data_IF_454450692601
#
_entry.id   IF_454450692601
#
_cell.length_a   1.000
_cell.length_b   1.000
_cell.length_c   1.000
_cell.angle_alpha   90.00
_cell.angle_beta   90.00
_cell.angle_gamma   90.00
#
_symmetry.space_group_name_H-M   'P 1'
#
loop_
_entity.id
_entity.type
_entity.pdbx_description
1 polymer ?
#
# COMPACT_ATOMS: atom_id res chain seq x y z
N UNK A 1 -51.69 -1.45 9.08
CA UNK A 1 -51.23 0.33 9.52
C UNK A 1 -50.64 0.18 10.56
N UNK A 2 -49.36 -0.47 10.50
CA UNK A 2 -48.49 -0.35 11.56
C UNK A 2 -46.73 -0.27 11.18
N UNK A 3 -46.90 -0.09 9.49
CA UNK A 3 -45.60 0.16 8.86
C UNK A 3 -45.08 1.66 8.75
N UNK A 4 -45.78 2.61 9.20
CA UNK A 4 -45.47 4.02 8.83
C UNK A 4 -45.22 4.58 9.91
N UNK A 5 -45.00 4.13 11.09
CA UNK A 5 -43.98 4.69 12.04
C UNK A 5 -42.71 4.25 12.92
N UNK A 6 -42.04 3.33 11.30
CA UNK A 6 -40.75 2.76 11.57
C UNK A 6 -39.97 3.92 10.95
N UNK A 7 -40.04 4.90 9.85
CA UNK A 7 -39.63 5.46 9.15
C UNK A 7 -39.53 6.97 9.72
N UNK A 8 -40.40 7.52 10.84
CA UNK A 8 -39.83 8.46 11.86
C UNK A 8 -38.81 8.44 12.74
N UNK A 9 -38.82 7.28 13.30
CA UNK A 9 -37.58 7.26 14.14
C UNK A 9 -36.36 6.86 13.28
N UNK A 10 -35.94 7.09 12.25
CA UNK A 10 -34.68 6.89 11.24
C UNK A 10 -34.41 8.16 10.88
N UNK A 11 -34.55 9.21 11.01
CA UNK A 11 -34.41 10.85 10.82
C UNK A 11 -34.05 11.06 12.07
N UNK A 12 -33.88 10.49 12.93
CA UNK A 12 -33.76 11.45 14.46
C UNK A 12 -32.20 10.58 15.06
N UNK A 13 -31.58 9.86 14.00
CA UNK A 13 -29.90 9.28 14.93
C UNK A 13 -29.34 9.41 13.41
N UNK A 14 -29.51 11.13 12.91
CA UNK A 14 -28.67 11.39 11.66
C UNK A 14 -27.67 12.78 12.61
N UNK A 15 -27.62 12.67 13.79
CA UNK A 15 -26.81 13.83 14.40
C UNK A 15 -25.55 12.98 15.20
N UNK A 16 -25.26 12.14 14.55
CA UNK A 16 -23.69 11.25 15.11
C UNK A 16 -22.86 10.97 13.88
N UNK A 17 -22.97 11.66 12.93
CA UNK A 17 -22.17 11.83 11.24
C UNK A 17 -20.94 11.61 11.21
N UNK A 18 -20.15 12.13 12.40
CA UNK A 18 -18.90 12.31 12.28
C UNK A 18 -18.52 10.41 12.88
N UNK A 19 -19.03 9.65 13.31
CA UNK A 19 -18.36 8.44 13.11
C UNK A 19 -18.56 7.35 12.26
N UNK A 20 -19.96 7.38 11.72
CA UNK A 20 -20.34 6.87 10.68
C UNK A 20 -19.90 6.71 9.15
N UNK A 21 -19.56 7.88 8.85
CA UNK A 21 -18.57 8.75 7.43
C UNK A 21 -17.15 7.68 7.46
N UNK A 22 -16.71 7.34 8.81
CA UNK A 22 -15.54 6.91 8.54
C UNK A 22 -15.04 5.98 8.23
N UNK A 23 -16.25 4.92 7.80
CA UNK A 23 -16.88 3.32 7.39
C UNK A 23 -16.25 3.47 5.50
N UNK A 24 -15.81 4.14 4.97
CA UNK A 24 -15.78 3.68 3.52
C UNK A 24 -14.17 4.46 3.20
N UNK A 25 -13.29 5.06 4.21
CA UNK A 25 -11.83 4.96 3.78
C UNK A 25 -11.65 3.56 3.15
N UNK A 26 -11.51 3.47 1.95
CA UNK A 26 -10.87 2.02 1.25
C UNK A 26 -9.89 2.02 1.74
N UNK A 27 -10.20 0.96 2.96
CA UNK A 27 -8.62 0.25 3.49
C UNK A 27 -7.28 0.26 2.64
N UNK A 28 -6.28 0.54 2.81
CA UNK A 28 -5.00 0.48 2.52
C UNK A 28 -4.51 -0.91 2.06
N UNK A 29 -4.40 -1.12 0.74
CA UNK A 29 -3.30 -2.51 0.66
C UNK A 29 -2.20 -2.43 0.70
N UNK A 30 -1.32 -3.17 1.56
CA UNK A 30 -0.40 -3.40 1.78
C UNK A 30 0.30 -4.80 1.23
N UNK A 31 1.46 -5.54 0.27
CA UNK A 31 1.80 -6.53 -0.25
C UNK A 31 3.12 -6.28 0.37
N UNK A 32 3.00 -7.59 0.61
CA UNK A 32 4.42 -8.28 1.77
C UNK A 32 5.03 -9.53 0.63
N UNK A 33 6.08 -9.18 0.68
CA UNK A 33 6.91 -9.55 -0.46
C UNK A 33 8.72 -10.66 0.38
N UNK A 34 8.48 -11.39 0.44
CA UNK A 34 9.47 -12.16 1.67
C UNK A 34 9.38 -13.67 1.11
N UNK A 35 10.41 -14.06 0.97
CA UNK A 35 10.62 -16.02 1.18
C UNK A 35 10.73 -16.36 2.10
N UNK A 36 10.56 -15.76 3.68
CA UNK A 36 10.59 -16.48 4.41
C UNK A 36 9.34 -16.04 5.53
N UNK A 37 8.77 -17.45 5.18
CA UNK A 37 7.22 -17.59 5.97
C UNK A 37 7.26 -17.01 7.31
N UNK A 38 8.05 -17.26 8.34
CA UNK A 38 7.82 -16.74 9.58
C UNK A 38 7.39 -14.90 9.48
N UNK A 39 8.87 -14.89 8.96
CA UNK A 39 8.65 -12.99 8.58
C UNK A 39 7.37 -12.05 8.30
N UNK A 40 7.17 -13.16 6.90
CA UNK A 40 6.05 -12.55 6.10
C UNK A 40 4.88 -12.59 6.94
N UNK A 41 4.44 -13.40 7.82
CA UNK A 41 3.45 -13.96 8.29
C UNK A 41 3.23 -12.72 9.64
N UNK A 42 4.91 -12.46 10.39
CA UNK A 42 4.66 -11.94 11.48
C UNK A 42 4.17 -9.88 11.01
N UNK A 43 5.10 -9.64 9.64
CA UNK A 43 4.95 -8.36 9.14
C UNK A 43 3.47 -8.46 8.84
N UNK A 44 2.57 -9.49 8.13
CA UNK A 44 1.41 -9.28 7.67
C UNK A 44 0.94 -9.01 8.90
N UNK A 45 0.59 -10.05 10.36
CA UNK A 45 -0.01 -9.71 11.23
C UNK A 45 -0.13 -8.22 11.78
N UNK A 46 1.33 -7.89 12.10
CA UNK A 46 1.22 -6.55 12.47
C UNK A 46 0.78 -5.24 11.49
N UNK A 47 0.79 -5.48 9.85
CA UNK A 47 -0.35 -4.26 9.50
C UNK A 47 -1.36 -4.45 9.34
N UNK A 48 -2.03 -5.95 9.71
CA UNK A 48 -3.47 -6.27 9.99
C UNK A 48 -4.02 -5.72 11.18
N UNK A 49 -3.09 -5.44 12.14
CA UNK A 49 -3.22 -4.81 13.71
C UNK A 49 -3.44 -3.05 13.40
N UNK A 50 -2.60 -2.82 12.50
CA UNK A 50 -2.93 -1.50 12.23
C UNK A 50 -3.81 -1.03 11.32
N UNK A 51 -4.96 -2.14 10.90
CA UNK A 51 -5.73 -1.80 9.80
C UNK A 51 -6.14 -1.92 8.21
N UNK A 52 -4.76 -2.00 8.02
CA UNK A 52 -4.56 -2.54 6.65
C UNK A 52 -4.72 -3.83 6.10
N UNK A 53 -5.49 -4.07 4.70
CA UNK A 53 -5.33 -4.90 3.97
C UNK A 53 -4.38 -6.12 3.56
N UNK A 54 -3.87 -6.95 3.75
CA UNK A 54 -2.63 -7.22 3.46
C UNK A 54 -2.80 -8.37 2.22
N UNK A 55 -1.73 -8.47 1.31
CA UNK A 55 -1.93 -9.29 0.69
C UNK A 55 -0.12 -9.85 1.05
N UNK A 56 0.24 -11.42 0.04
CA UNK A 56 1.51 -11.45 0.41
C UNK A 56 2.16 -12.46 -0.89
N UNK A 57 3.23 -12.18 -0.85
CA UNK A 57 4.22 -13.12 -1.71
C UNK A 57 5.40 -13.48 -1.32
N UNK A 58 5.68 -14.82 -2.04
CA UNK A 58 7.32 -15.41 -1.74
C UNK A 58 7.97 -15.61 -2.51
N UNK A 59 7.69 -14.61 -3.56
CA UNK A 59 8.91 -14.71 -4.76
C UNK A 59 8.62 -13.62 -5.63
N UNK A 60 9.24 -13.09 -6.08
CA UNK A 60 8.96 -12.00 -7.82
C UNK A 60 7.78 -12.07 -8.60
N UNK A 61 7.72 -13.56 -8.78
CA UNK A 61 6.80 -13.42 -9.74
C UNK A 61 5.35 -13.41 -9.30
N UNK A 62 5.26 -14.36 -7.88
CA UNK A 62 3.96 -14.22 -7.26
C UNK A 62 3.78 -13.16 -6.82
N UNK A 63 4.59 -11.84 -6.53
CA UNK A 63 4.49 -10.73 -6.46
C UNK A 63 4.06 -9.75 -6.66
N UNK A 64 4.12 -10.12 -8.62
CA UNK A 64 3.86 -9.55 -9.58
C UNK A 64 2.48 -9.88 -9.95
N UNK A 65 2.11 -11.18 -9.72
CA UNK A 65 0.35 -11.54 -9.87
C UNK A 65 -0.26 -10.97 -8.81
N UNK A 66 0.20 -10.81 -7.51
CA UNK A 66 -0.79 -9.96 -6.63
C UNK A 66 -0.36 -8.61 -6.72
N UNK A 67 -0.06 -8.05 -7.20
CA UNK A 67 0.17 -6.66 -7.66
C UNK A 67 -0.80 -6.79 -8.55
N UNK A 68 -1.05 -7.27 -9.76
CA UNK A 68 -2.35 -7.34 -10.68
C UNK A 68 -3.46 -7.37 -10.18
N UNK A 69 -3.73 -8.39 -9.33
CA UNK A 69 -5.09 -8.68 -8.93
C UNK A 69 -5.32 -7.68 -7.38
N UNK A 70 -4.68 -6.95 -6.80
CA UNK A 70 -5.05 -6.35 -5.70
C UNK A 70 -5.09 -4.80 -5.62
N UNK A 71 -3.76 -4.38 -6.64
CA UNK A 71 -2.97 -2.67 -6.77
C UNK A 71 -3.01 -2.40 -5.85
N UNK A 72 -1.98 -3.01 -4.56
CA UNK A 72 -1.36 -2.57 -3.55
C UNK A 72 -1.09 -1.10 -3.46
N UNK A 73 -1.60 0.06 -2.66
CA UNK A 73 -0.74 0.94 -1.85
C UNK A 73 0.84 1.24 -1.87
N UNK A 74 1.07 0.15 -1.26
CA UNK A 74 2.67 -0.30 -0.71
C UNK A 74 2.77 -1.39 -0.22
N UNK A 75 4.21 -1.73 -0.83
CA UNK A 75 4.94 -2.92 -1.32
C UNK A 75 6.01 -3.25 -0.20
N UNK A 76 6.30 -3.68 0.59
CA UNK A 76 7.21 -4.30 1.63
C UNK A 76 8.19 -5.45 0.70
N UNK A 77 9.12 -5.20 0.21
CA UNK A 77 10.14 -6.16 -0.20
C UNK A 77 11.10 -6.43 0.49
N UNK A 78 11.60 -8.13 0.62
CA UNK A 78 13.15 -8.23 0.57
C UNK A 78 14.09 -8.17 -0.68
N UNK A 79 15.22 -7.46 -0.34
CA UNK A 79 16.16 -7.88 -1.09
C UNK A 79 16.37 -8.84 -2.10
N UNK A 80 16.37 -9.83 -1.14
CA UNK A 80 17.07 -11.14 -1.61
C UNK A 80 15.78 -12.48 -1.56
N UNK A 81 15.09 -12.12 -2.92
CA UNK A 81 14.49 -13.35 -2.85
C UNK A 81 14.80 -14.65 -4.22
N UNK A 82 13.91 -15.38 -4.13
CA UNK A 82 14.41 -16.90 -4.75
C UNK A 82 14.79 -17.04 -5.96
N UNK A 83 13.81 -15.50 -6.61
CA UNK A 83 13.58 -15.84 -8.28
C UNK A 83 14.53 -14.62 -8.91
N UNK A 84 14.83 -13.84 -7.95
CA UNK A 84 15.43 -12.76 -8.39
C UNK A 84 15.60 -11.58 -7.23
N UNK A 85 16.27 -10.07 -7.49
CA UNK A 85 16.43 -9.41 -6.25
C UNK A 85 15.30 -8.27 -6.56
N UNK A 86 15.14 -7.84 -5.21
CA UNK A 86 14.12 -6.75 -5.02
C UNK A 86 14.49 -5.31 -5.42
N UNK A 87 15.68 -5.17 -5.38
CA UNK A 87 15.93 -3.77 -6.03
C UNK A 87 15.86 -3.70 -7.27
N UNK A 88 15.92 -4.71 -8.56
CA UNK A 88 15.56 -4.92 -9.51
C UNK A 88 13.63 -5.11 -9.81
N UNK A 89 13.03 -5.70 -8.66
CA UNK A 89 11.97 -5.70 -8.72
C UNK A 89 10.92 -4.61 -8.84
N UNK A 90 11.59 -3.30 -8.05
CA UNK A 90 11.19 -2.06 -7.53
C UNK A 90 11.25 -1.34 -9.21
N UNK A 91 12.13 -1.47 -9.96
CA UNK A 91 11.77 -0.96 -11.16
C UNK A 91 10.46 -2.02 -11.95
N UNK A 92 10.60 -2.68 -11.99
CA UNK A 92 9.19 -4.02 -12.65
C UNK A 92 8.05 -3.15 -11.79
N UNK A 93 7.88 -3.17 -10.69
CA UNK A 93 6.69 -2.42 -9.84
C UNK A 93 6.37 -1.38 -10.51
N UNK A 94 7.06 -0.70 -10.63
CA UNK A 94 7.03 0.98 -10.75
C UNK A 94 6.51 1.29 -12.45
N UNK A 95 6.84 0.20 -12.90
CA UNK A 95 6.93 0.40 -14.45
C UNK A 95 4.88 -0.10 -14.64
N UNK A 96 4.72 -1.24 -14.14
CA UNK A 96 3.75 -2.04 -13.81
C UNK A 96 2.36 -1.15 -13.04
N UNK A 97 3.02 -0.17 -12.14
CA UNK A 97 1.98 0.31 -10.91
C UNK A 97 2.60 1.75 -10.23
N UNK A 98 2.74 2.37 -11.12
CA UNK A 98 3.57 3.65 -11.14
C UNK A 98 3.31 4.16 -9.58
N UNK A 99 2.06 4.51 -9.15
CA UNK A 99 1.18 4.59 -7.89
C UNK A 99 1.37 3.68 -6.49
N UNK A 100 1.89 2.75 -7.15
CA UNK A 100 2.35 1.81 -5.85
C UNK A 100 3.83 2.24 -5.20
N UNK A 101 3.77 2.48 -4.27
CA UNK A 101 5.57 2.64 -3.66
C UNK A 101 5.59 1.68 -2.76
N UNK A 102 7.01 1.25 -2.89
CA UNK A 102 7.83 0.55 -2.97
C UNK A 102 8.89 0.26 -1.47
N UNK A 103 8.98 0.10 -0.73
CA UNK A 103 9.80 -0.13 0.99
C UNK A 103 10.42 -1.48 0.58
N UNK A 104 11.88 -1.33 0.69
CA UNK A 104 12.95 -2.38 0.92
C UNK A 104 13.03 -2.40 2.13
N UNK A 105 13.20 -3.99 2.56
CA UNK A 105 13.67 -4.74 3.64
C UNK A 105 14.84 -5.53 3.67
N UNK A 106 15.91 -5.27 4.02
CA UNK A 106 17.20 -6.53 4.25
C UNK A 106 17.66 -6.79 5.10
N UNK A 107 17.80 -7.93 5.19
CA UNK A 107 18.95 -8.43 6.91
C UNK A 107 20.55 -8.01 6.94
N UNK A 108 20.70 -7.54 5.69
CA UNK A 108 22.49 -7.16 5.80
C UNK A 108 21.76 -5.49 5.13
N UNK A 109 21.81 -4.61 5.72
CA UNK A 109 22.53 -3.23 4.98
C UNK A 109 23.28 -3.18 3.80
N UNK A 110 23.27 -2.90 3.08
CA UNK A 110 24.58 -2.45 2.09
C UNK A 110 24.00 -1.15 1.62
N UNK A 111 24.75 -0.04 1.69
CA UNK A 111 24.95 1.25 1.40
C UNK A 111 24.77 1.19 -0.57
N UNK A 112 25.67 0.64 -1.35
CA UNK A 112 25.15 0.82 -2.80
C UNK A 112 23.80 0.40 -2.80
N UNK A 113 23.47 -0.82 -2.39
CA UNK A 113 22.05 -1.33 -2.85
C UNK A 113 20.99 -0.40 -2.26
N UNK A 114 21.32 0.31 -1.08
CA UNK A 114 20.09 1.23 -0.82
C UNK A 114 20.06 2.48 -2.13
N UNK A 115 21.09 2.79 -2.08
CA UNK A 115 21.29 3.98 -2.85
C UNK A 115 20.52 3.54 -4.56
N UNK A 116 20.87 2.22 -4.60
CA UNK A 116 20.37 1.86 -6.25
C UNK A 116 18.99 1.76 -6.22
N UNK A 117 18.55 1.15 -4.94
CA UNK A 117 17.02 1.21 -5.07
C UNK A 117 15.75 2.20 -4.69
N UNK A 118 16.80 3.36 -4.14
CA UNK A 118 16.28 5.25 -4.37
C UNK A 118 16.32 4.95 -5.84
N UNK A 119 17.43 5.02 -6.41
CA UNK A 119 17.57 5.79 -7.62
C UNK A 119 16.05 5.13 -8.74
N UNK A 120 15.87 3.45 -8.24
CA UNK A 120 15.35 3.15 -9.06
C UNK A 120 13.29 3.15 -8.92
N UNK A 121 13.56 3.94 -8.03
CA UNK A 121 11.99 4.24 -7.54
C UNK A 121 11.52 4.27 -6.26
N UNK A 122 11.89 3.58 -5.50
CA UNK A 122 12.06 2.69 -3.96
C UNK A 122 11.21 4.26 -3.70
N UNK A 123 10.30 3.83 -2.20
CA UNK A 123 9.78 4.98 -1.57
C UNK A 123 11.50 5.35 -0.04
N UNK A 124 11.64 3.87 0.44
CA UNK A 124 12.92 3.83 1.23
C UNK A 124 13.64 2.36 1.39
N UNK A 125 14.32 2.54 1.70
CA UNK A 125 15.36 1.16 2.15
C UNK A 125 15.89 1.24 3.85
N UNK A 126 14.96 -0.13 4.16
CA UNK A 126 15.61 -0.19 5.68
C UNK A 126 16.10 -1.14 6.11
N UNK A 127 16.65 -1.73 6.97
CA UNK A 127 17.98 -2.66 7.14
C UNK A 127 16.56 -3.67 8.37
N UNK A 128 16.23 -5.18 8.24
CA UNK A 128 15.01 -5.97 9.20
C UNK A 128 16.04 -5.84 10.40
N UNK A 129 15.27 -5.22 11.39
CA UNK A 129 15.63 -5.66 12.71
C UNK A 129 16.20 -4.73 13.46
N UNK A 130 16.22 -3.62 13.32
CA UNK A 130 17.40 -2.42 13.67
C UNK A 130 16.01 -1.32 14.71
N UNK A 131 14.49 -1.55 14.19
CA UNK A 131 13.68 -0.80 14.38
C UNK A 131 12.09 -1.21 13.92
N UNK A 132 11.53 -2.22 14.13
CA UNK A 132 10.27 -2.35 13.86
C UNK A 132 9.19 -1.36 14.44
N UNK A 133 9.79 -0.18 15.12
CA UNK A 133 9.17 0.38 15.70
C UNK A 133 8.80 1.71 14.40
N UNK A 134 10.08 1.73 13.20
CA UNK A 134 9.99 2.76 12.55
C UNK A 134 9.13 2.56 11.03
N UNK A 135 8.84 0.80 11.14
CA UNK A 135 8.45 0.53 9.99
C UNK A 135 7.25 1.01 9.54
N UNK A 136 6.06 0.88 10.85
CA UNK A 136 4.93 1.84 10.90
C UNK A 136 4.46 2.80 10.32
N UNK A 137 5.51 3.95 11.28
CA UNK A 137 5.14 5.16 10.17
C UNK A 137 5.65 5.60 9.07
N UNK A 138 6.53 4.63 8.78
CA UNK A 138 7.26 4.70 7.18
C UNK A 138 6.45 4.30 6.30
N UNK A 139 5.53 3.25 6.23
CA UNK A 139 4.21 2.58 5.95
C UNK A 139 3.41 3.51 5.40
N UNK A 140 2.93 4.46 6.75
CA UNK A 140 2.01 5.10 7.23
C UNK A 140 2.14 6.21 5.63
N UNK A 141 3.42 7.00 5.90
CA UNK A 141 3.97 8.17 4.88
C UNK A 141 3.81 7.15 3.56
N UNK A 142 4.42 6.46 3.28
CA UNK A 142 4.26 5.86 1.96
C UNK A 142 2.48 5.45 1.17
N UNK A 143 1.89 5.21 1.69
CA UNK A 143 0.44 5.20 1.92
C UNK A 143 -0.25 6.32 1.48
N UNK A 144 -0.18 7.39 2.17
CA UNK A 144 -0.09 8.58 2.01
C UNK A 144 0.07 9.24 0.71
N UNK A 145 1.28 9.06 0.27
CA UNK A 145 2.09 9.36 -0.70
C UNK A 145 1.31 8.15 -2.27
N UNK A 146 1.23 7.36 -1.71
CA UNK A 146 0.58 6.45 -2.94
C UNK A 146 -1.14 6.65 -3.18
N UNK A 147 -1.74 7.45 -2.39
CA UNK A 147 -3.02 8.11 -1.82
C UNK A 147 -3.27 9.78 -3.10
N UNK A 148 -2.02 9.95 -2.42
CA UNK A 148 -1.68 11.51 -3.53
C UNK A 148 -1.70 11.45 -4.67
N UNK A 149 -0.99 10.24 -4.83
CA UNK A 149 -0.53 10.43 -6.39
C UNK A 149 -1.58 10.08 -7.48
N UNK A 150 -2.85 9.10 -6.57
CA UNK A 150 -4.09 8.45 -7.57
C UNK A 150 -5.17 9.71 -7.85
N UNK A 151 -4.62 10.51 -6.42
CA UNK A 151 -5.78 11.83 -6.33
C UNK A 151 -4.89 13.02 -7.10
N UNK A 152 -3.93 12.97 -7.31
CA UNK A 152 -3.25 13.97 -8.56
C UNK A 152 -3.62 13.72 -10.15
N UNK A 153 -3.88 12.03 -10.22
CA UNK A 153 -3.75 11.68 -11.51
C UNK A 153 -5.52 11.62 -11.79
N UNK A 154 -6.09 11.70 -11.14
CA UNK A 154 -7.74 11.80 -11.41
C UNK A 154 -8.32 12.89 -11.29
N UNK A 155 -7.43 13.97 -11.19
CA UNK A 155 -7.52 15.32 -10.92
C UNK A 155 -6.92 16.05 -12.85
N UNK A 156 -6.06 15.09 -13.00
CA UNK A 156 -5.22 16.03 -14.33
C UNK A 156 -5.91 15.36 -15.27
N UNK A 157 -6.82 14.16 -15.36
CA UNK A 157 -7.70 13.67 -16.12
C UNK A 157 -9.10 14.45 -16.48
N UNK A 158 -9.18 14.87 -15.09
CA UNK A 158 -10.63 16.04 -14.76
C UNK A 158 -10.72 17.29 -15.90
N UNK A 159 -8.83 17.94 -15.87
CA UNK A 159 -8.91 18.87 -16.18
C UNK A 159 -9.09 18.89 -17.58
N UNK A 160 -7.48 17.33 -18.01
CA UNK A 160 -7.28 17.46 -19.50
C UNK A 160 -8.96 17.22 -20.27
N UNK A 161 -9.72 16.53 -19.63
CA UNK A 161 -11.55 16.26 -20.19
C UNK A 161 -11.41 17.44 -20.41
N UNK A 162 -11.85 18.76 -19.55
CA UNK A 162 -12.28 19.99 -19.49
C UNK A 162 -12.15 20.61 -20.80
N UNK A 163 -10.48 20.35 -21.17
CA UNK A 163 -10.03 21.39 -22.49
C UNK A 163 -10.20 20.97 -23.96
N UNK A 164 -10.52 19.32 -23.44
CA UNK A 164 -10.92 18.70 -24.64
C UNK A 164 -12.47 18.98 -25.68
N UNK A 165 -12.88 20.10 -25.30
CA UNK A 165 -14.30 20.56 -25.88
C UNK A 165 -14.22 21.51 -26.72
N UNK A 166 -12.94 21.91 -27.14
CA UNK A 166 -12.91 22.86 -28.57
C UNK A 166 -12.72 22.49 -29.94
#
# INVERSE_FOLDING_TARGET
MVYQNLWQSVEKLYICAPCFYRSYEIMSKILIIDDETQIRSLLARMMELEGYEVCQAGDCKSALKQLELHSPDVALCDVFLPDGNGVDLVVTIKKAAPNTEVILLTAHGNIPDGVQAIKNGAFDYITKGDDNNKIIPLISRAVEKARMNVRLEKLEKKVGQMYSFE
#
